data_IF_433300982788
#
_entry.id   IF_433300982788
#
_cell.length_a   1.000
_cell.length_b   1.000
_cell.length_c   1.000
_cell.angle_alpha   90.00
_cell.angle_beta   90.00
_cell.angle_gamma   90.00
#
_symmetry.space_group_name_H-M   'P 1'
#
loop_
_entity.id
_entity.type
_entity.pdbx_description
1 polymer ?
#
# COMPACT_ATOMS: atom_id res chain seq x y z
N UNK A 1 1.69 -17.71 -7.99
CA UNK A 1 -0.01 -16.43 -7.46
C UNK A 1 0.83 -15.40 -8.09
N UNK A 2 -0.29 -14.51 -9.09
CA UNK A 2 0.37 -13.37 -9.92
C UNK A 2 0.23 -12.06 -9.17
N UNK A 3 1.50 -11.22 -8.67
CA UNK A 3 1.51 -10.20 -8.22
C UNK A 3 0.06 -9.30 -7.81
N UNK A 4 -0.52 -9.47 -9.03
CA UNK A 4 -2.41 -8.68 -9.19
C UNK A 4 -2.90 -8.98 -7.62
N UNK A 5 -2.52 -10.50 -7.39
CA UNK A 5 -3.39 -11.57 -6.61
C UNK A 5 -3.04 -11.00 -4.89
N UNK A 6 -1.94 -10.38 -4.73
CA UNK A 6 -1.45 -10.24 -3.49
C UNK A 6 -1.44 -8.83 -2.99
N UNK A 7 -1.49 -7.67 -3.85
CA UNK A 7 -2.08 -6.55 -3.45
C UNK A 7 -3.32 -6.29 -3.75
N UNK A 8 -4.54 -7.16 -4.12
CA UNK A 8 -5.65 -7.22 -3.64
C UNK A 8 -5.61 -7.65 -2.43
N UNK A 9 -5.01 -8.43 -1.78
CA UNK A 9 -5.59 -8.94 -0.21
C UNK A 9 -5.09 -8.19 0.71
N UNK A 10 -4.32 -6.88 0.75
CA UNK A 10 -4.26 -5.82 1.43
C UNK A 10 -4.89 -4.79 1.19
N UNK A 11 -5.59 -4.48 0.04
CA UNK A 11 -6.56 -3.90 -0.41
C UNK A 11 -7.87 -3.82 -0.24
N UNK A 12 -8.11 -5.97 0.37
CA UNK A 12 -9.35 -6.09 1.14
C UNK A 12 -9.65 -6.03 2.47
N UNK A 13 -8.14 -6.19 3.02
CA UNK A 13 -7.81 -5.90 4.65
C UNK A 13 -8.18 -4.24 5.11
N UNK A 14 -7.82 -2.93 3.93
CA UNK A 14 -8.37 -2.13 3.92
C UNK A 14 -9.96 -1.63 4.22
N UNK A 15 -10.44 -1.99 3.06
CA UNK A 15 -12.20 -2.17 3.30
C UNK A 15 -12.63 -2.93 3.99
N UNK A 16 -12.23 -4.19 4.60
CA UNK A 16 -13.02 -4.55 5.87
C UNK A 16 -12.93 -3.77 7.21
N UNK A 17 -11.59 -2.81 7.36
CA UNK A 17 -11.64 -2.18 8.23
C UNK A 17 -12.68 -0.84 8.38
N UNK A 18 -12.39 -0.37 7.53
CA UNK A 18 -13.14 0.66 7.14
C UNK A 18 -14.65 0.70 7.05
N UNK A 19 -15.27 -0.81 7.11
CA UNK A 19 -16.65 -1.25 7.28
C UNK A 19 -16.83 -0.97 8.33
N UNK A 20 -15.67 -2.19 9.23
CA UNK A 20 -15.99 -2.09 10.46
C UNK A 20 -15.42 -1.11 11.82
N UNK A 21 -14.71 -0.51 11.48
CA UNK A 21 -14.53 1.11 12.95
C UNK A 21 -14.69 1.80 12.28
N UNK A 22 -16.24 2.97 12.12
CA UNK A 22 -16.41 3.64 11.74
C UNK A 22 -15.79 5.54 12.29
N UNK A 23 -14.94 4.66 13.36
CA UNK A 23 -14.23 6.22 13.56
C UNK A 23 -12.53 5.87 14.12
N UNK A 24 -11.41 5.60 12.80
CA UNK A 24 -10.32 4.56 13.33
C UNK A 24 -9.46 5.70 12.08
N UNK A 25 -8.12 5.01 12.09
CA UNK A 25 -7.20 5.75 11.26
C UNK A 25 -6.42 4.92 11.50
N UNK A 26 -5.92 4.89 9.73
CA UNK A 26 -4.94 4.10 9.14
C UNK A 26 -3.31 4.76 8.74
N UNK A 27 -2.27 3.85 9.43
CA UNK A 27 -0.96 4.68 9.46
C UNK A 27 -0.29 3.74 8.81
N UNK A 28 0.27 4.30 7.44
CA UNK A 28 1.17 3.31 6.63
C UNK A 28 2.38 3.44 6.26
N UNK A 29 3.47 2.88 6.76
CA UNK A 29 5.10 2.84 6.16
C UNK A 29 5.54 1.77 5.89
N UNK A 30 5.73 2.09 4.39
CA UNK A 30 6.09 0.78 3.41
C UNK A 30 7.17 1.64 2.15
N UNK A 31 7.79 0.86 1.77
CA UNK A 31 8.56 1.20 0.76
C UNK A 31 8.13 1.79 -0.17
N UNK A 32 8.97 2.94 -1.54
CA UNK A 32 8.44 3.58 -2.14
C UNK A 32 9.35 3.53 -3.69
N UNK A 33 8.74 4.25 -4.47
CA UNK A 33 9.74 4.67 -5.77
C UNK A 33 10.46 3.42 -6.23
N UNK A 34 9.99 2.52 -6.70
CA UNK A 34 10.76 1.46 -7.15
C UNK A 34 11.64 1.49 -8.08
N UNK A 35 11.01 2.71 -9.07
CA UNK A 35 11.92 2.59 -10.12
C UNK A 35 13.22 3.54 -10.16
N UNK A 36 13.43 4.41 -9.15
CA UNK A 36 15.28 5.37 -8.60
C UNK A 36 15.98 3.99 -8.52
N UNK A 37 16.79 4.45 -9.01
CA UNK A 37 18.34 3.16 -8.12
C UNK A 37 18.75 2.86 -7.22
N UNK A 38 18.13 3.26 -6.04
CA UNK A 38 17.71 2.63 -4.85
C UNK A 38 16.68 1.59 -4.77
N UNK A 39 15.07 1.65 -5.21
CA UNK A 39 14.61 1.02 -5.47
C UNK A 39 14.27 -0.31 -6.31
N UNK A 40 15.25 -0.36 -7.02
CA UNK A 40 15.83 -0.94 -8.08
C UNK A 40 16.49 -2.32 -7.14
N UNK A 41 17.28 -1.73 -6.57
CA UNK A 41 18.25 -2.32 -5.49
C UNK A 41 17.67 -3.34 -4.69
N UNK A 42 16.93 -2.30 -3.66
CA UNK A 42 15.74 -2.53 -2.77
C UNK A 42 14.82 -3.42 -3.58
N UNK A 43 14.29 -3.55 -4.39
CA UNK A 43 13.77 -4.85 -4.80
C UNK A 43 14.17 -5.81 -5.42
N UNK A 44 15.66 -5.75 -5.68
CA UNK A 44 16.22 -7.19 -6.08
C UNK A 44 16.92 -7.71 -4.53
N UNK A 45 16.87 -6.93 -3.52
CA UNK A 45 16.98 -7.34 -2.22
C UNK A 45 15.98 -7.84 -1.85
N UNK A 46 14.74 -8.06 -1.62
CA UNK A 46 13.55 -8.54 -1.60
C UNK A 46 13.29 -9.57 -2.35
N UNK A 47 13.76 -9.85 -3.81
CA UNK A 47 13.44 -10.50 -4.18
C UNK A 47 13.97 -12.28 -4.07
N UNK A 48 15.64 -11.62 -4.07
CA UNK A 48 16.54 -12.84 -3.46
C UNK A 48 16.20 -13.33 -2.30
N UNK A 49 15.42 -12.56 -1.04
CA UNK A 49 14.93 -12.80 -0.19
C UNK A 49 13.77 -13.86 -0.40
N UNK A 50 13.06 -14.22 -1.63
CA UNK A 50 11.95 -14.85 -1.19
C UNK A 50 10.70 -13.95 -1.05
N UNK A 51 11.20 -12.46 -0.83
CA UNK A 51 9.79 -11.76 0.05
C UNK A 51 9.72 -10.26 -0.66
N UNK A 52 9.04 -10.50 -2.33
CA UNK A 52 8.84 -9.19 -2.98
C UNK A 52 7.57 -8.87 -2.21
N UNK A 53 7.81 -7.15 -2.60
CA UNK A 53 7.21 -6.41 -2.38
C UNK A 53 5.91 -6.48 -3.50
N UNK A 54 4.82 -7.21 -3.30
CA UNK A 54 3.97 -6.87 -4.60
C UNK A 54 3.25 -5.81 -4.53
N UNK A 55 2.39 -4.78 -3.17
CA UNK A 55 2.02 -4.03 -3.14
C UNK A 55 2.85 -2.18 -4.15
N UNK A 56 4.04 -2.63 -4.14
CA UNK A 56 5.13 -1.37 -4.70
C UNK A 56 4.87 -1.36 -6.26
N UNK A 57 4.42 -2.43 -6.52
CA UNK A 57 4.20 -2.08 -8.23
C UNK A 57 2.66 -1.30 -8.45
N UNK A 58 2.27 -1.81 -7.53
CA UNK A 58 1.19 -0.84 -7.73
C UNK A 58 0.39 0.46 -7.09
N UNK A 59 1.22 0.33 -6.55
CA UNK A 59 1.06 1.66 -5.33
C UNK A 59 2.50 2.74 -5.32
N UNK A 60 3.26 2.94 -6.24
CA UNK A 60 4.83 3.03 -6.01
C UNK A 60 5.48 4.27 -5.29
N UNK A 61 4.43 5.04 -5.24
CA UNK A 61 4.33 6.66 -4.83
C UNK A 61 3.31 6.81 -3.40
N UNK A 62 3.43 7.82 -2.93
CA UNK A 62 2.67 8.45 -1.81
C UNK A 62 1.22 8.71 -2.67
N UNK A 63 0.72 9.36 -3.54
CA UNK A 63 0.18 9.92 -3.71
C UNK A 63 -1.13 8.37 -4.97
N UNK A 64 -0.08 7.40 -5.34
CA UNK A 64 -1.22 6.02 -5.60
C UNK A 64 -1.38 5.44 -3.85
N UNK A 65 -0.78 5.55 -3.04
CA UNK A 65 -1.07 5.15 -1.86
C UNK A 65 -2.15 5.61 -0.92
N UNK A 66 -2.22 7.20 -1.17
CA UNK A 66 -3.60 8.25 -0.88
C UNK A 66 -4.74 8.04 -1.95
N UNK A 67 -4.69 7.66 -2.49
CA UNK A 67 -5.70 7.23 -3.96
C UNK A 67 -6.20 5.62 -3.34
N UNK A 68 -5.47 4.95 -2.93
CA UNK A 68 -5.71 3.48 -2.68
C UNK A 68 -6.61 3.66 -1.28
N UNK A 69 -6.01 4.18 -0.27
CA UNK A 69 -6.91 4.80 0.56
C UNK A 69 -8.20 5.65 0.42
N UNK A 70 -8.14 6.60 -0.16
CA UNK A 70 -9.88 6.78 -0.65
C UNK A 70 -10.65 6.02 -1.25
N UNK A 71 -9.82 5.73 -2.47
CA UNK A 71 -10.99 4.66 -3.03
C UNK A 71 -11.40 3.57 -2.58
N UNK A 72 -10.95 3.24 -1.45
CA UNK A 72 -10.99 1.34 -0.62
C UNK A 72 -12.27 2.14 1.07
N UNK A 73 -11.79 3.34 1.63
CA UNK A 73 -12.29 3.85 3.09
C UNK A 73 -13.72 4.04 2.90
N UNK A 74 -13.87 5.21 1.42
CA UNK A 74 -15.32 5.78 1.22
C UNK A 74 -14.67 7.22 1.79
N UNK A 75 -15.52 8.28 1.45
CA UNK A 75 -15.23 9.49 1.59
C UNK A 75 -16.33 10.37 2.78
N UNK A 76 -16.70 9.20 3.59
CA UNK A 76 -17.09 9.42 5.21
C UNK A 76 -16.07 8.84 6.28
N UNK A 77 -14.93 9.45 6.45
CA UNK A 77 -14.51 8.77 7.64
C UNK A 77 -12.75 8.62 7.64
N UNK A 78 -12.19 9.04 6.85
CA UNK A 78 -10.82 9.28 7.22
C UNK A 78 -9.91 10.09 6.88
N UNK A 79 -9.58 10.98 8.00
CA UNK A 79 -9.55 12.41 7.00
C UNK A 79 -8.13 12.29 6.86
N UNK A 80 -7.11 11.59 7.97
CA UNK A 80 -5.93 11.13 7.34
C UNK A 80 -5.27 10.01 7.63
N UNK A 81 -4.73 9.98 6.23
CA UNK A 81 -3.88 8.84 5.82
C UNK A 81 -2.51 9.17 5.79
N UNK A 82 -1.78 9.09 7.19
CA UNK A 82 -0.25 9.83 7.72
C UNK A 82 0.52 8.82 6.57
N UNK A 83 1.04 9.16 5.29
CA UNK A 83 2.08 8.78 4.14
C UNK A 83 3.51 9.13 5.12
N UNK A 84 3.96 8.23 5.63
CA UNK A 84 5.09 8.34 6.02
C UNK A 84 6.08 7.96 4.85
N UNK A 85 7.19 8.95 4.46
CA UNK A 85 8.12 8.81 3.54
C UNK A 85 9.63 7.84 4.21
#
# INVERSE_FOLDING_TARGET
MTPERMAWESDALIQWAAQHFPCAQFVVYEQMHPEDPFGRIMQQHFSRLNSVLHALAQYPDCEAQRRRFLQRVGGYGVERVMLCP
#
